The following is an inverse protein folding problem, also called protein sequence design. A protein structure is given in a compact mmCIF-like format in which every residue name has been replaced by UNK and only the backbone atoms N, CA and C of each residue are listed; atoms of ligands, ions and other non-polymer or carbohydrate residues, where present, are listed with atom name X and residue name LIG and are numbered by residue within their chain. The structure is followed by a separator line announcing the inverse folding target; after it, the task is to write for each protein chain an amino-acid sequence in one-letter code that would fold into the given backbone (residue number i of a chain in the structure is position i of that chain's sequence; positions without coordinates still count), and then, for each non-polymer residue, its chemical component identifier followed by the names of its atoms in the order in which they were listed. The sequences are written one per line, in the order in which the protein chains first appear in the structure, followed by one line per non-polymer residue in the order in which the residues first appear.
data_IF_222615260737
#
_entry.id   IF_222615260737
#
_cell.length_a   1.000
_cell.length_b   1.000
_cell.length_c   1.000
_cell.angle_alpha   90.00
_cell.angle_beta   90.00
_cell.angle_gamma   90.00
#
_symmetry.space_group_name_H-M   'P 1'
#
loop_
_entity.id
_entity.type
_entity.pdbx_description
1 polymer ?
#
# COMPACT_ATOMS: atom_id res chain seq x y z
N UNK A 1 39.77 64.07 -41.96
CA UNK A 1 38.78 64.44 -41.75
C UNK A 1 37.97 63.96 -40.54
N UNK A 2 36.76 64.60 -39.94
CA UNK A 2 35.91 63.91 -39.17
C UNK A 2 35.02 63.87 -39.72
N UNK A 3 33.44 63.08 -39.11
CA UNK A 3 33.15 63.60 -37.70
C UNK A 3 32.41 62.50 -37.06
N UNK A 4 32.36 63.04 -36.11
CA UNK A 4 31.09 62.34 -34.62
C UNK A 4 30.01 61.12 -34.63
N UNK A 5 29.70 60.96 -33.71
CA UNK A 5 29.55 60.68 -32.22
C UNK A 5 28.05 60.62 -31.89
N UNK A 6 28.14 59.39 -30.95
CA UNK A 6 27.16 59.53 -29.55
C UNK A 6 27.15 58.64 -28.81
N UNK A 7 26.75 58.85 -27.36
CA UNK A 7 27.20 57.40 -26.50
C UNK A 7 25.39 56.48 -26.32
N UNK A 8 25.55 55.64 -25.79
CA UNK A 8 24.51 54.96 -24.80
C UNK A 8 25.09 53.65 -24.52
N UNK A 9 25.34 52.57 -23.20
CA UNK A 9 24.16 53.50 -21.94
C UNK A 9 23.92 52.27 -21.08
N UNK A 10 24.75 52.05 -19.94
CA UNK A 10 24.34 51.14 -18.98
C UNK A 10 23.35 50.80 -18.20
N UNK A 11 22.91 49.64 -18.54
CA UNK A 11 21.85 49.09 -17.63
C UNK A 11 22.46 47.61 -16.72
N UNK A 12 21.55 48.09 -15.46
CA UNK A 12 22.00 46.57 -14.64
C UNK A 12 20.98 45.62 -14.60
N UNK A 13 21.08 44.44 -14.75
CA UNK A 13 19.63 43.82 -14.82
C UNK A 13 20.10 43.29 -13.28
N UNK A 14 18.46 43.54 -12.94
CA UNK A 14 17.73 43.32 -11.54
C UNK A 14 17.35 41.89 -10.88
N UNK A 15 18.26 41.03 -10.26
CA UNK A 15 17.04 39.62 -9.82
C UNK A 15 16.49 40.72 -9.20
N UNK A 16 14.97 39.04 -9.40
CA UNK A 16 14.00 39.34 -8.51
C UNK A 16 14.15 37.67 -7.78
N UNK A 17 14.11 37.82 -6.86
CA UNK A 17 13.82 36.92 -5.64
C UNK A 17 11.95 36.77 -5.57
N UNK A 18 11.85 35.56 -6.02
CA UNK A 18 10.33 35.58 -5.74
C UNK A 18 9.75 34.97 -4.39
N UNK A 19 9.29 36.00 -3.55
CA UNK A 19 9.02 34.87 -2.27
C UNK A 19 7.61 34.72 -2.27
N UNK A 20 7.21 33.29 -2.23
CA UNK A 20 6.35 32.39 -1.93
C UNK A 20 5.73 33.52 -0.31
N UNK A 21 4.29 33.53 -0.46
CA UNK A 21 3.70 34.33 0.43
C UNK A 21 2.24 33.02 1.02
N UNK A 22 2.79 32.48 2.04
CA UNK A 22 1.83 31.84 2.80
C UNK A 22 0.57 32.36 3.44
N UNK A 23 -0.58 32.38 2.59
CA UNK A 23 -2.07 33.03 2.71
C UNK A 23 -2.43 32.36 4.34
N UNK A 24 -2.86 33.16 5.28
CA UNK A 24 -3.11 32.38 6.86
C UNK A 24 -4.85 33.02 6.42
N UNK A 25 -5.81 32.07 6.22
CA UNK A 25 -7.42 32.67 6.43
C UNK A 25 -7.65 32.72 8.05
N UNK A 26 -7.56 34.10 8.88
CA UNK A 26 -8.00 34.09 10.05
C UNK A 26 -9.76 33.95 9.49
N UNK A 27 -10.45 32.94 10.33
CA UNK A 27 -11.81 33.02 10.33
C UNK A 27 -12.46 33.48 11.83
N UNK A 28 -12.95 35.01 10.74
CA UNK A 28 -13.78 36.03 11.81
C UNK A 28 -15.08 35.20 12.55
N UNK A 29 -15.33 35.61 13.55
CA UNK A 29 -16.09 34.78 14.88
C UNK A 29 -17.43 35.88 13.86
N UNK A 30 -18.74 35.64 13.58
CA UNK A 30 -19.76 36.40 13.69
C UNK A 30 -20.76 35.90 14.43
N UNK A 31 -21.32 36.87 15.41
CA UNK A 31 -22.33 37.17 16.41
C UNK A 31 -23.37 37.35 16.05
N UNK A 32 -24.43 36.83 16.16
CA UNK A 32 -25.87 36.91 15.97
C UNK A 32 -26.71 35.82 17.07
N UNK A 33 -27.82 36.04 17.62
CA UNK A 33 -28.56 37.46 17.56
C UNK A 33 -30.01 37.02 17.90
N UNK A 34 -30.79 37.27 19.05
CA UNK A 34 -32.04 37.25 19.02
C UNK A 34 -32.99 37.88 18.28
N UNK A 35 -34.19 37.43 17.84
CA UNK A 35 -35.92 37.85 17.84
C UNK A 35 -36.81 36.69 17.40
N UNK A 36 -37.50 37.17 18.65
CA UNK A 36 -38.88 36.48 18.83
C UNK A 36 -40.38 36.28 18.18
N UNK A 37 -40.65 35.67 17.24
CA UNK A 37 -42.21 35.73 17.34
C UNK A 37 -42.98 34.56 17.46
N UNK A 38 -44.40 34.98 17.89
CA UNK A 38 -44.82 34.02 18.66
C UNK A 38 -46.00 33.30 17.72
N UNK A 39 -46.40 32.50 17.76
CA UNK A 39 -48.21 31.85 16.77
C UNK A 39 -48.83 32.53 16.05
N UNK A 40 -50.43 31.68 15.92
CA UNK A 40 -51.02 30.95 16.70
C UNK A 40 -51.39 29.59 15.90
N UNK A 41 -52.44 28.83 16.18
CA UNK A 41 -52.74 27.47 15.62
C UNK A 41 -54.18 27.98 15.09
N UNK A 42 -55.08 27.75 13.73
CA UNK A 42 -56.19 27.13 14.28
C UNK A 42 -56.51 25.88 13.22
N UNK A 43 -56.72 24.52 13.00
CA UNK A 43 -57.58 23.31 12.61
C UNK A 43 -58.71 23.31 11.37
N UNK A 44 -58.73 22.55 10.59
CA UNK A 44 -59.75 22.23 10.45
C UNK A 44 -60.00 21.24 8.89
N UNK A 45 -61.01 20.34 8.66
CA UNK A 45 -61.43 19.65 7.72
C UNK A 45 -60.63 18.16 7.70
N UNK A 46 -61.52 17.11 7.56
CA UNK A 46 -61.24 15.46 7.36
C UNK A 46 -62.55 15.00 6.60
N UNK A 47 -61.80 13.69 5.62
CA UNK A 47 -62.67 12.53 5.21
C UNK A 47 -61.57 11.43 4.85
N UNK A 48 -61.46 10.47 5.31
CA UNK A 48 -62.45 9.11 5.02
C UNK A 48 -61.84 8.58 3.88
N UNK A 49 -62.07 7.11 3.30
CA UNK A 49 -62.78 6.21 4.23
C UNK A 49 -61.54 4.72 4.08
N UNK A 50 -62.04 3.57 5.27
CA UNK A 50 -61.63 2.31 4.81
C UNK A 50 -60.52 1.88 4.76
N UNK A 51 -60.18 0.33 5.01
CA UNK A 51 -60.90 -0.99 5.91
C UNK A 51 -60.00 -1.89 6.71
N UNK A 52 -60.60 -2.62 7.47
CA UNK A 52 -60.13 -4.05 8.37
C UNK A 52 -59.19 -4.54 8.74
N UNK A 53 -59.11 -5.14 9.49
CA UNK A 53 -58.44 -5.97 10.20
C UNK A 53 -57.80 -7.69 10.83
N UNK A 54 -57.02 -7.59 11.00
CA UNK A 54 -56.95 -9.09 12.33
C UNK A 54 -55.57 -9.03 12.84
N UNK A 55 -55.06 -9.82 14.00
CA UNK A 55 -55.63 -10.66 14.90
C UNK A 55 -56.12 -10.38 16.40
N UNK A 56 -55.54 -11.72 17.15
CA UNK A 56 -56.22 -12.04 18.49
C UNK A 56 -54.85 -12.45 19.42
N UNK A 57 -54.52 -12.31 20.19
CA UNK A 57 -54.35 -13.30 21.54
C UNK A 57 -53.63 -12.45 22.35
N UNK A 58 -54.06 -12.78 23.96
CA UNK A 58 -54.38 -13.31 24.50
C UNK A 58 -53.59 -13.83 26.45
N UNK A 59 -53.65 -13.82 27.04
CA UNK A 59 -52.99 -13.53 28.40
C UNK A 59 -52.88 -14.58 29.56
N UNK A 60 -52.34 -14.68 30.54
CA UNK A 60 -51.93 -15.39 31.95
C UNK A 60 -50.95 -16.97 31.76
N UNK A 61 -50.09 -16.84 32.29
CA UNK A 61 -49.83 -17.22 33.88
C UNK A 61 -48.65 -16.99 34.57
N UNK A 62 -48.45 -17.33 35.57
CA UNK A 62 -47.35 -17.02 36.38
C UNK A 62 -46.43 -18.37 37.57
N UNK A 63 -45.46 -18.01 38.85
CA UNK A 63 -45.00 -18.58 39.62
C UNK A 63 -43.87 -19.18 39.05
N UNK A 64 -43.05 -19.53 40.49
CA UNK A 64 -42.44 -18.85 41.26
C UNK A 64 -41.58 -19.45 41.53
N UNK A 65 -40.45 -19.21 43.27
CA UNK A 65 -39.95 -19.31 44.31
C UNK A 65 -38.00 -19.39 44.23
N UNK A 66 -37.52 -18.63 44.51
CA UNK A 66 -36.82 -18.61 45.75
C UNK A 66 -35.24 -18.65 46.00
N UNK A 67 -34.69 -17.95 46.74
CA UNK A 67 -33.77 -17.82 47.94
C UNK A 67 -32.15 -18.81 47.86
N UNK A 68 -31.41 -18.48 48.43
CA UNK A 68 -31.17 -17.09 49.56
C UNK A 68 -29.57 -16.88 49.86
N UNK A 69 -29.27 -15.85 50.46
CA UNK A 69 -28.40 -15.47 51.10
C UNK A 69 -26.81 -15.05 50.89
N UNK A 70 -25.84 -14.39 51.80
CA UNK A 70 -25.89 -14.07 53.06
C UNK A 70 -24.91 -12.87 53.55
N UNK A 71 -25.18 -12.01 54.21
CA UNK A 71 -24.79 -11.52 56.06
C UNK A 71 -22.98 -10.86 55.33
N UNK A 72 -22.61 -9.52 55.82
CA UNK A 72 -23.06 -8.70 56.79
C UNK A 72 -22.91 -7.63 57.31
N UNK A 73 -23.03 -6.91 57.97
CA UNK A 73 -23.14 -5.45 58.90
C UNK A 73 -21.59 -4.87 59.00
N UNK A 74 -21.49 -3.69 58.76
CA UNK A 74 -22.24 -2.85 59.59
C UNK A 74 -21.72 -1.79 61.14
N UNK A 75 -21.66 -0.90 61.44
CA UNK A 75 -21.05 -0.13 62.60
C UNK A 75 -21.00 0.92 62.54
N UNK A 76 -21.04 2.17 63.58
CA UNK A 76 -21.24 4.00 62.75
C UNK A 76 -20.44 4.59 63.80
N UNK A 77 -19.85 5.87 63.61
CA UNK A 77 -18.90 7.24 64.44
C UNK A 77 -18.05 7.28 64.43
N UNK A 78 -17.53 8.62 64.78
CA UNK A 78 -17.72 9.70 64.62
C UNK A 78 -16.83 10.96 65.30
N UNK A 79 -17.01 12.17 65.64
CA UNK A 79 -16.31 12.69 66.82
C UNK A 79 -14.55 12.93 66.29
N UNK A 80 -14.22 13.83 65.46
CA UNK A 80 -14.27 15.63 66.20
C UNK A 80 -12.31 15.47 67.10
N UNK A 81 -11.80 16.60 66.91
CA UNK A 81 -11.87 17.65 66.25
C UNK A 81 -9.80 18.37 66.05
N UNK A 82 -9.71 19.69 66.16
CA UNK A 82 -9.98 21.31 66.60
C UNK A 82 -8.92 22.12 65.90
N UNK A 83 -8.76 23.08 65.62
CA UNK A 83 -9.79 23.80 65.05
C UNK A 83 -8.96 25.40 64.57
N UNK A 84 -10.01 26.43 63.87
CA UNK A 84 -9.49 28.25 63.95
C UNK A 84 -8.75 28.29 63.01
N UNK A 85 -8.81 28.96 62.10
CA UNK A 85 -7.88 30.08 61.39
C UNK A 85 -8.01 30.20 60.08
N UNK A 86 -8.46 31.43 59.74
CA UNK A 86 -9.23 31.86 58.85
C UNK A 86 -8.20 33.25 57.94
N UNK A 87 -8.25 32.96 56.14
CA UNK A 87 -8.81 34.22 55.36
C UNK A 87 -8.93 33.88 54.25
N UNK A 88 -9.89 34.16 53.61
CA UNK A 88 -9.62 34.36 51.77
C UNK A 88 -9.26 33.47 50.39
N UNK A 89 -9.34 32.96 49.66
CA UNK A 89 -9.81 33.65 48.36
C UNK A 89 -8.30 32.74 47.53
N UNK A 90 -8.68 31.49 46.99
CA UNK A 90 -8.02 31.55 45.78
C UNK A 90 -9.10 29.75 45.32
N UNK A 91 -9.09 30.10 43.62
CA UNK A 91 -10.07 28.64 43.31
C UNK A 91 -9.39 27.96 42.69
N UNK A 92 -8.65 26.88 42.74
CA UNK A 92 -8.50 25.49 42.28
C UNK A 92 -9.26 25.08 41.91
N UNK A 93 -8.95 24.02 40.58
CA UNK A 93 -7.80 23.11 40.80
C UNK A 93 -7.97 21.85 39.54
N UNK A 94 -7.09 21.28 38.94
CA UNK A 94 -6.80 20.35 37.68
C UNK A 94 -7.24 19.26 38.94
N UNK A 95 -8.02 18.46 37.77
CA UNK A 95 -7.59 16.73 38.96
C UNK A 95 -8.13 15.96 37.28
N UNK A 96 -6.83 14.21 37.91
CA UNK A 96 -7.46 13.52 36.50
C UNK A 96 -7.36 12.00 37.25
N UNK A 97 -7.53 11.19 36.08
CA UNK A 97 -7.26 9.64 35.84
C UNK A 97 -8.64 8.85 36.09
N UNK A 98 -9.18 8.42 34.58
CA UNK A 98 -8.82 6.88 34.37
C UNK A 98 -10.15 5.66 34.79
N UNK A 99 -10.30 4.96 33.40
CA UNK A 99 -10.91 3.76 33.67
C UNK A 99 -12.73 3.50 33.45
N UNK A 100 -13.24 3.16 33.70
CA UNK A 100 -13.26 2.13 31.56
C UNK A 100 -14.87 1.60 31.18
N UNK A 101 -14.50 1.16 30.13
CA UNK A 101 -15.89 0.27 29.94
C UNK A 101 -17.07 0.94 28.67
N UNK A 102 -17.23 -0.08 28.03
CA UNK A 102 -18.08 -0.07 26.74
C UNK A 102 -19.28 0.84 26.22
N UNK A 103 -19.05 1.54 24.80
CA UNK A 103 -20.34 1.10 24.31
C UNK A 103 -19.76 1.84 22.85
N UNK A 104 -19.64 1.70 21.78
CA UNK A 104 -19.63 2.32 20.80
C UNK A 104 -20.49 1.69 19.22
N UNK A 105 -21.78 2.16 19.43
CA UNK A 105 -22.22 1.97 18.11
C UNK A 105 -22.04 3.31 16.84
N UNK A 106 -22.52 2.52 15.09
CA UNK A 106 -21.94 3.34 14.36
C UNK A 106 -22.48 4.61 14.32
N UNK A 107 -21.96 5.84 14.12
CA UNK A 107 -22.72 6.57 12.85
C UNK A 107 -21.94 6.98 12.04
N UNK A 108 -22.01 7.33 10.62
CA UNK A 108 -21.36 8.50 9.92
C UNK A 108 -21.58 9.88 9.55
N UNK A 109 -20.56 10.36 9.29
CA UNK A 109 -21.17 12.14 8.43
C UNK A 109 -19.52 12.03 7.09
N UNK A 110 -20.76 12.87 6.23
CA UNK A 110 -20.11 12.55 4.86
C UNK A 110 -19.08 14.26 4.15
N UNK A 111 -19.05 14.31 3.24
CA UNK A 111 -18.56 15.29 2.35
C UNK A 111 -17.51 15.87 2.15
N UNK A 112 -16.75 16.15 1.13
CA UNK A 112 -15.57 16.98 1.00
C UNK A 112 -15.03 16.93 -0.87
N UNK A 113 -16.22 17.21 -1.26
CA UNK A 113 -15.59 17.48 -2.73
C UNK A 113 -17.04 18.34 -3.63
N UNK A 114 -16.44 19.67 -4.01
CA UNK A 114 -17.27 20.47 -4.70
C UNK A 114 -16.97 20.40 -6.12
N UNK A 115 -17.72 20.72 -7.16
CA UNK A 115 -17.29 20.45 -8.46
C UNK A 115 -16.19 21.87 -8.89
N UNK A 116 -15.18 20.99 -9.25
CA UNK A 116 -14.34 21.88 -10.15
C UNK A 116 -14.02 21.93 -11.40
N UNK A 117 -14.63 23.17 -12.22
CA UNK A 117 -14.70 22.25 -13.60
C UNK A 117 -13.85 23.74 -13.88
N UNK A 118 -12.23 23.24 -14.89
CA UNK A 118 -11.75 24.09 -15.78
C UNK A 118 -11.20 23.61 -16.98
N UNK A 119 -10.39 24.18 -18.26
CA UNK A 119 -10.24 23.32 -19.30
C UNK A 119 -9.05 23.21 -20.32
N UNK A 120 -9.18 21.96 -20.70
CA UNK A 120 -7.74 22.25 -21.69
C UNK A 120 -7.10 23.37 -22.31
N UNK A 121 -6.12 23.64 -22.24
CA UNK A 121 -5.25 24.53 -23.43
C UNK A 121 -4.89 23.84 -24.67
N UNK A 122 -5.56 23.94 -25.74
CA UNK A 122 -5.50 23.82 -27.27
C UNK A 122 -4.06 24.27 -27.83
N UNK A 123 -3.00 23.96 -28.68
CA UNK A 123 -2.21 23.86 -28.81
C UNK A 123 -1.73 22.86 -30.17
N UNK A 124 -2.16 23.73 -31.68
CA UNK A 124 -1.75 23.02 -33.07
C UNK A 124 -0.48 23.37 -34.00
N UNK A 125 0.14 22.86 -33.95
CA UNK A 125 1.52 23.26 -35.12
C UNK A 125 1.44 22.45 -36.43
N UNK A 126 1.32 22.11 -37.51
CA UNK A 126 0.94 21.55 -38.64
C UNK A 126 2.51 21.44 -39.79
N UNK A 127 2.64 20.33 -40.70
CA UNK A 127 3.41 20.54 -41.45
C UNK A 127 5.06 20.86 -41.53
N UNK A 128 5.88 19.87 -42.08
CA UNK A 128 7.27 19.78 -42.49
C UNK A 128 7.63 20.31 -43.34
N UNK A 129 8.76 20.83 -43.63
CA UNK A 129 9.64 20.84 -45.24
C UNK A 129 11.08 20.23 -45.53
N UNK A 130 11.80 18.97 -46.33
CA UNK A 130 12.40 18.20 -46.51
C UNK A 130 13.45 19.05 -46.89
N UNK A 131 15.21 18.14 -47.04
CA UNK A 131 16.12 18.39 -47.68
C UNK A 131 17.12 18.71 -47.37
N UNK A 132 18.85 18.49 -47.83
CA UNK A 132 19.08 17.11 -48.50
C UNK A 132 20.69 17.26 -48.51
N UNK A 133 20.69 15.75 -48.30
CA UNK A 133 22.72 15.50 -48.90
C UNK A 133 23.61 15.69 -47.96
N UNK A 134 24.78 15.08 -47.80
CA UNK A 134 25.02 14.48 -48.66
C UNK A 134 26.15 13.24 -47.88
N UNK A 135 26.90 12.27 -48.90
CA UNK A 135 28.21 11.69 -48.36
C UNK A 135 29.40 11.73 -48.16
N UNK A 136 29.81 10.45 -47.31
CA UNK A 136 31.32 10.02 -47.55
C UNK A 136 32.09 10.01 -46.20
N UNK A 137 33.22 9.31 -46.02
CA UNK A 137 33.78 8.09 -45.61
C UNK A 137 35.26 9.00 -45.33
N UNK A 138 36.16 8.03 -44.63
CA UNK A 138 37.43 7.88 -44.82
C UNK A 138 38.78 9.03 -43.51
N UNK A 139 39.10 8.41 -42.52
CA UNK A 139 40.59 7.64 -41.95
C UNK A 139 41.50 9.18 -41.94
N UNK A 140 42.43 9.21 -41.13
CA UNK A 140 43.69 9.28 -41.14
C UNK A 140 44.30 9.21 -39.70
N UNK A 141 45.70 9.01 -39.53
CA UNK A 141 46.47 7.74 -38.77
C UNK A 141 47.89 8.63 -38.18
N UNK A 142 47.66 8.31 -36.73
CA UNK A 142 49.40 8.02 -36.40
C UNK A 142 49.30 7.52 -34.94
N UNK A 143 49.45 6.40 -34.00
CA UNK A 143 51.04 5.29 -34.64
C UNK A 143 52.33 5.72 -34.07
N UNK A 144 52.45 5.00 -32.37
CA UNK A 144 53.66 5.03 -31.93
C UNK A 144 53.43 3.78 -31.21
N UNK A 145 53.88 2.57 -31.67
CA UNK A 145 55.36 1.25 -31.59
C UNK A 145 55.69 0.31 -30.74
N UNK A 146 55.72 -0.54 -30.33
CA UNK A 146 56.14 -1.37 -29.44
C UNK A 146 57.68 -1.42 -29.41
N UNK A 147 58.13 -2.46 -29.04
CA UNK A 147 58.28 -3.50 -28.90
C UNK A 147 58.14 -5.21 -27.71
N UNK A 148 58.03 -6.20 -28.32
CA UNK A 148 58.26 -7.59 -27.84
C UNK A 148 59.48 -7.68 -27.04
N UNK A 149 59.55 -8.39 -26.18
CA UNK A 149 59.32 -10.08 -25.98
C UNK A 149 59.62 -10.33 -24.44
N UNK A 150 59.77 -11.74 -24.02
CA UNK A 150 59.13 -13.14 -24.32
C UNK A 150 58.70 -13.95 -23.28
N UNK A 151 58.51 -15.26 -23.40
CA UNK A 151 58.36 -16.55 -22.47
C UNK A 151 58.79 -17.13 -22.09
N UNK A 152 59.14 -18.32 -21.13
CA UNK A 152 59.18 -19.27 -20.76
C UNK A 152 58.42 -19.99 -19.73
N UNK A 153 58.72 -21.45 -19.79
CA UNK A 153 57.77 -22.29 -18.83
C UNK A 153 59.01 -22.57 -17.26
N UNK A 154 58.62 -23.17 -16.26
CA UNK A 154 58.85 -24.07 -15.33
C UNK A 154 60.01 -23.62 -14.72
N UNK A 155 59.94 -24.39 -13.65
CA UNK A 155 60.81 -25.40 -12.74
C UNK A 155 60.60 -25.12 -11.17
N UNK A 156 60.13 -26.92 -10.78
CA UNK A 156 59.86 -27.02 -9.24
C UNK A 156 61.70 -26.90 -8.47
N UNK A 157 61.36 -26.91 -7.18
CA UNK A 157 62.40 -27.82 -6.26
C UNK A 157 61.45 -28.43 -4.79
N UNK A 158 61.78 -29.14 -4.15
CA UNK A 158 62.15 -29.62 -2.99
C UNK A 158 62.78 -29.94 -1.90
N UNK A 159 62.66 -29.48 -0.70
CA UNK A 159 63.72 -29.82 0.62
C UNK A 159 63.08 -29.10 1.68
N UNK A 160 61.88 -29.84 2.68
CA UNK A 160 62.39 -31.36 3.43
C UNK A 160 63.26 -31.05 4.82
N UNK A 161 62.58 -30.75 5.78
CA UNK A 161 62.69 -30.23 7.46
C UNK A 161 62.05 -31.09 8.64
N UNK A 162 62.15 -31.77 9.10
CA UNK A 162 61.10 -32.92 10.14
C UNK A 162 60.97 -31.99 11.76
N UNK A 163 59.92 -32.12 11.69
CA UNK A 163 59.93 -31.96 13.35
C UNK A 163 58.83 -32.31 14.00
N UNK A 164 58.69 -32.50 15.42
CA UNK A 164 57.49 -33.59 15.84
C UNK A 164 57.12 -33.59 17.22
N UNK A 165 56.30 -33.82 17.76
CA UNK A 165 54.96 -33.69 18.92
C UNK A 165 54.65 -32.32 19.07
N UNK A 166 53.50 -31.96 19.97
CA UNK A 166 52.82 -33.24 20.23
C UNK A 166 51.09 -32.55 20.12
N UNK A 167 50.04 -33.38 20.36
CA UNK A 167 49.43 -33.64 22.01
C UNK A 167 47.99 -33.92 21.79
N UNK A 168 47.60 -34.65 23.02
CA UNK A 168 45.87 -35.10 23.07
C UNK A 168 45.18 -35.62 22.43
N UNK A 169 44.68 -37.33 22.77
CA UNK A 169 43.54 -38.27 22.08
C UNK A 169 42.71 -38.09 22.69
N UNK A 170 41.53 -37.32 22.76
CA UNK A 170 40.08 -37.15 23.09
C UNK A 170 39.14 -37.33 21.29
N UNK A 171 38.81 -39.11 21.75
CA UNK A 171 38.18 -39.77 20.84
C UNK A 171 36.74 -39.14 20.64
N UNK A 172 35.87 -37.91 20.55
CA UNK A 172 34.41 -38.13 20.50
C UNK A 172 33.95 -38.23 19.19
N UNK A 173 32.95 -39.56 19.07
CA UNK A 173 32.15 -39.98 17.72
C UNK A 173 31.39 -38.97 17.19
N UNK A 174 32.38 -39.00 16.08
CA UNK A 174 30.91 -37.73 15.03
C UNK A 174 29.93 -37.94 14.78
N UNK A 175 29.07 -38.24 15.35
CA UNK A 175 27.65 -38.64 14.96
C UNK A 175 27.59 -38.16 13.78
N UNK A 176 26.97 -38.79 12.69
CA UNK A 176 27.02 -37.86 10.89
C UNK A 176 25.38 -37.39 11.13
N UNK A 177 25.11 -35.90 11.29
CA UNK A 177 23.56 -35.57 10.91
C UNK A 177 23.44 -35.54 9.43
N UNK A 178 22.83 -37.02 9.01
CA UNK A 178 22.31 -37.89 7.75
C UNK A 178 21.22 -36.80 6.85
N UNK A 179 21.01 -35.67 7.22
CA UNK A 179 20.05 -35.02 6.61
C UNK A 179 20.57 -33.64 6.13
N UNK A 180 20.99 -33.98 4.68
CA UNK A 180 21.04 -32.68 3.64
C UNK A 180 19.85 -32.54 3.19
N UNK A 181 18.84 -32.16 3.72
CA UNK A 181 17.28 -32.07 3.21
C UNK A 181 17.50 -30.46 2.19
N UNK A 182 17.34 -30.99 0.71
CA UNK A 182 17.37 -30.08 -0.31
C UNK A 182 16.69 -28.85 0.45
N UNK A 183 17.46 -27.49 0.31
CA UNK A 183 16.46 -26.01 0.84
C UNK A 183 15.41 -26.11 -0.49
N UNK A 184 14.47 -25.37 1.08
CA UNK A 184 12.97 -25.43 -0.57
C UNK A 184 12.87 -24.60 -0.88
N UNK A 185 12.50 -24.74 -2.65
CA UNK A 185 12.55 -24.00 -3.80
C UNK A 185 11.47 -23.17 -3.46
N UNK A 186 11.62 -22.16 -3.70
CA UNK A 186 11.15 -20.59 -3.78
C UNK A 186 11.01 -20.01 -2.39
N UNK A 187 10.13 -18.45 -2.09
CA UNK A 187 10.00 -18.14 -0.95
C UNK A 187 9.47 -18.57 0.04
N UNK A 188 9.30 -18.15 1.27
CA UNK A 188 8.84 -18.73 2.43
C UNK A 188 7.80 -17.84 2.64
N UNK A 189 6.25 -18.74 2.72
CA UNK A 189 4.73 -18.41 2.97
C UNK A 189 4.21 -19.43 3.73
N UNK A 190 3.25 -18.56 4.48
CA UNK A 190 2.47 -19.13 5.64
C UNK A 190 1.01 -20.09 4.82
N UNK A 191 0.90 -21.04 5.75
CA UNK A 191 0.40 -21.95 4.79
C UNK A 191 -1.31 -21.88 4.78
N UNK A 192 -1.71 -21.34 5.47
CA UNK A 192 -3.18 -21.15 5.40
C UNK A 192 -3.93 -19.98 4.25
N UNK A 193 -5.49 -19.92 4.31
CA UNK A 193 -5.63 -19.57 3.11
C UNK A 193 -5.63 -18.02 3.26
N UNK A 194 -5.38 -17.44 1.96
CA UNK A 194 -5.25 -15.83 1.34
C UNK A 194 -6.48 -15.36 2.07
N UNK A 195 -7.71 -15.30 2.18
CA UNK A 195 -9.15 -15.11 3.03
C UNK A 195 -8.46 -14.79 4.37
N UNK A 196 -7.83 -15.13 5.40
CA UNK A 196 -7.65 -15.26 6.61
C UNK A 196 -6.54 -13.91 6.55
N UNK A 197 -6.45 -13.12 7.57
CA UNK A 197 -5.65 -11.96 7.56
C UNK A 197 -4.77 -12.16 8.44
N UNK A 198 -4.55 -13.04 9.30
CA UNK A 198 -3.35 -13.10 10.47
C UNK A 198 -2.64 -14.36 10.63
N UNK A 199 -2.48 -14.23 9.50
CA UNK A 199 -1.63 -15.90 9.36
C UNK A 199 -0.18 -15.77 9.91
N UNK A 200 0.16 -14.94 10.38
CA UNK A 200 1.48 -14.60 11.39
C UNK A 200 1.51 -13.45 11.87
N UNK A 201 1.71 -12.83 13.36
CA UNK A 201 2.24 -12.21 13.83
C UNK A 201 3.31 -11.80 13.16
N UNK A 202 3.14 -10.23 13.00
CA UNK A 202 4.27 -9.15 11.92
C UNK A 202 4.32 -8.06 12.94
N UNK A 203 5.33 -8.12 12.55
CA UNK A 203 6.36 -6.34 13.00
C UNK A 203 5.89 -5.47 12.19
N UNK A 204 6.01 -4.48 12.41
CA UNK A 204 4.80 -3.35 11.97
C UNK A 204 5.90 -1.68 12.30
N UNK A 205 6.68 -1.37 11.56
CA UNK A 205 7.30 -0.34 11.46
C UNK A 205 6.51 1.18 11.22
N UNK A 206 6.10 2.16 11.47
CA UNK A 206 6.15 3.29 10.58
C UNK A 206 7.41 4.29 10.45
N UNK A 207 7.11 5.33 9.90
CA UNK A 207 8.52 6.36 9.90
C UNK A 207 10.13 5.87 9.59
N UNK A 208 9.90 4.72 8.38
CA UNK A 208 10.70 3.85 7.90
C UNK A 208 11.03 4.56 6.46
N UNK A 209 11.82 3.01 6.00
CA UNK A 209 12.13 3.52 4.40
C UNK A 209 13.24 4.09 4.37
N UNK A 210 13.34 4.72 3.04
CA UNK A 210 14.16 5.52 2.25
C UNK A 210 14.26 6.63 2.70
N UNK A 211 13.51 7.20 2.82
CA UNK A 211 12.79 8.73 3.63
C UNK A 211 12.33 8.92 4.84
N UNK A 212 12.28 8.02 5.87
CA UNK A 212 11.53 7.83 6.35
C UNK A 212 10.18 8.46 7.05
N UNK A 213 9.45 8.15 6.23
CA UNK A 213 8.15 8.48 6.06
C UNK A 213 7.35 6.75 5.70
N UNK A 214 7.68 6.27 5.18
CA UNK A 214 7.30 4.73 4.60
C UNK A 214 6.91 3.85 5.68
N UNK A 215 5.93 2.67 5.46
CA UNK A 215 5.98 1.71 6.82
C UNK A 215 6.21 0.29 6.35
N UNK A 216 7.72 -0.61 6.81
CA UNK A 216 7.75 -1.32 7.03
C UNK A 216 7.25 -2.81 8.15
N UNK A 217 6.06 -4.04 7.18
CA UNK A 217 5.98 -4.92 7.77
C UNK A 217 6.21 -6.34 7.56
N UNK A 218 6.64 -7.33 8.38
CA UNK A 218 7.31 -8.47 8.03
C UNK A 218 7.08 -9.23 9.09
N UNK A 219 6.44 -10.70 8.85
CA UNK A 219 6.75 -12.03 9.55
C UNK A 219 7.95 -11.70 11.11
N UNK A 220 7.18 -11.61 12.33
CA UNK A 220 7.95 -11.47 13.15
C UNK A 220 8.54 -12.52 13.64
N UNK A 221 8.55 -13.55 13.11
CA UNK A 221 9.30 -14.37 13.18
C UNK A 221 9.87 -15.09 11.91
N UNK A 222 10.29 -14.25 11.19
CA UNK A 222 11.64 -14.24 9.61
C UNK A 222 12.12 -16.31 9.38
N UNK A 223 12.16 -16.36 8.30
CA UNK A 223 12.37 -18.07 8.09
C UNK A 223 14.09 -18.29 8.51
N UNK A 224 14.35 -19.26 8.95
CA UNK A 224 15.95 -19.56 9.02
C UNK A 224 16.62 -20.52 7.60
N UNK A 225 15.62 -21.13 7.11
CA UNK A 225 15.64 -21.84 5.87
C UNK A 225 15.52 -21.58 4.06
N UNK A 226 14.56 -20.38 4.67
CA UNK A 226 14.29 -19.42 3.44
C UNK A 226 13.92 -18.28 3.08
N UNK A 227 14.30 -17.53 2.08
CA UNK A 227 14.01 -16.35 1.88
C UNK A 227 12.89 -15.71 1.95
N UNK A 228 12.23 -14.54 1.98
CA UNK A 228 10.87 -13.96 2.13
C UNK A 228 11.25 -13.20 0.78
N UNK A 229 9.94 -13.17 -0.02
CA UNK A 229 9.37 -12.28 -0.96
C UNK A 229 9.29 -10.76 -0.46
N UNK A 230 9.72 -9.88 -1.22
CA UNK A 230 9.26 -8.57 -1.00
C UNK A 230 7.84 -7.99 -1.97
N UNK A 231 7.18 -7.21 -1.32
CA UNK A 231 6.00 -6.44 -2.00
C UNK A 231 6.11 -5.01 -1.49
N UNK A 232 6.02 -4.37 -2.39
CA UNK A 232 6.26 -2.47 -2.33
C UNK A 232 4.66 -2.19 -2.56
N UNK A 233 3.68 -1.33 -1.01
CA UNK A 233 2.71 -0.52 -1.38
C UNK A 233 2.65 0.71 -1.45
N UNK A 234 1.65 1.05 -2.58
CA UNK A 234 1.70 2.56 -2.91
C UNK A 234 0.37 2.90 -1.96
N UNK A 235 -0.05 3.66 -1.08
CA UNK A 235 -1.07 4.50 -1.24
C UNK A 235 -1.27 5.23 -2.16
N UNK A 236 -2.76 5.70 -1.91
CA UNK A 236 -3.81 6.56 -3.22
C UNK A 236 -3.16 7.97 -3.17
N UNK A 237 -4.02 8.67 -3.68
CA UNK A 237 -2.97 10.24 -3.54
C UNK A 237 -3.67 11.11 -2.50
N UNK A 238 -2.66 11.96 -2.25
CA UNK A 238 -2.71 12.14 -1.02
C UNK A 238 -3.23 11.72 0.45
N UNK A 239 -3.42 10.22 0.47
CA UNK A 239 -3.75 9.45 1.45
C UNK A 239 -2.59 9.10 2.25
N UNK A 240 -1.95 9.36 3.84
CA UNK A 240 -0.69 8.81 4.23
C UNK A 240 -0.79 7.00 4.52
N UNK A 241 0.14 6.06 3.83
CA UNK A 241 0.35 4.96 4.66
C UNK A 241 -0.43 4.42 5.43
N UNK A 242 -0.57 4.71 6.29
CA UNK A 242 -1.05 4.29 7.42
C UNK A 242 -2.95 3.82 7.45
N UNK A 243 -3.30 4.36 6.26
CA UNK A 243 -5.01 3.99 6.07
C UNK A 243 -4.92 2.73 5.03
N UNK A 244 -3.85 2.48 5.16
CA UNK A 244 -3.76 0.89 4.62
C UNK A 244 -3.48 -0.33 5.91
N UNK A 245 -2.58 -0.10 6.63
CA UNK A 245 -2.83 -1.00 7.77
C UNK A 245 -2.88 -2.12 7.89
N UNK A 246 -4.23 -2.47 7.50
CA UNK A 246 -4.93 -4.11 7.00
C UNK A 246 -4.34 -4.36 5.98
N UNK A 247 -3.94 -4.36 5.04
CA UNK A 247 -3.63 -4.39 3.91
C UNK A 247 -1.72 -4.97 3.26
N UNK A 248 -0.84 -4.25 4.08
CA UNK A 248 0.15 -3.93 4.87
C UNK A 248 0.73 -4.85 5.64
N UNK A 249 -0.46 -5.06 7.27
CA UNK A 249 -0.45 -6.54 7.96
C UNK A 249 -0.59 -7.58 6.87
N UNK A 250 -1.63 -7.96 6.13
CA UNK A 250 -1.80 -9.15 5.48
C UNK A 250 -1.23 -10.03 4.82
N UNK A 251 -0.77 -8.79 4.03
CA UNK A 251 0.49 -9.32 3.19
C UNK A 251 1.76 -9.76 3.99
N UNK A 252 2.27 -8.93 4.96
CA UNK A 252 3.29 -9.30 5.85
C UNK A 252 2.76 -10.76 6.80
N UNK A 253 1.84 -10.70 7.02
CA UNK A 253 0.77 -12.06 7.94
C UNK A 253 1.24 -13.28 6.64
N UNK A 254 1.01 -13.12 5.71
CA UNK A 254 1.54 -14.36 4.61
C UNK A 254 2.48 -14.89 4.26
N UNK A 255 3.75 -13.70 4.89
CA UNK A 255 5.09 -14.32 4.54
C UNK A 255 5.73 -13.28 3.98
N UNK A 256 4.98 -12.08 3.40
CA UNK A 256 5.86 -11.43 2.62
C UNK A 256 6.83 -10.33 3.42
N UNK A 257 7.70 -9.44 3.04
CA UNK A 257 8.61 -8.53 3.04
C UNK A 257 7.77 -7.34 2.54
N UNK A 258 6.72 -6.16 3.59
CA UNK A 258 5.90 -5.39 2.96
C UNK A 258 6.72 -3.68 3.08
N UNK A 259 7.03 -2.98 2.01
CA UNK A 259 7.51 -2.10 2.17
C UNK A 259 6.53 -1.01 1.59
N UNK A 260 5.54 -0.16 2.53
CA UNK A 260 4.76 0.81 2.08
C UNK A 260 5.25 2.30 1.92
N UNK A 261 5.02 2.63 0.97
CA UNK A 261 5.40 3.85 0.13
C UNK A 261 4.57 4.94 1.15
N UNK A 262 5.76 6.05 1.35
CA UNK A 262 4.95 7.52 1.97
C UNK A 262 4.04 8.08 0.99
N UNK A 263 4.19 8.26 -0.36
CA UNK A 263 3.78 8.72 -1.21
C UNK A 263 3.14 7.93 -2.61
N UNK A 264 2.61 8.03 -3.11
CA UNK A 264 2.67 7.60 -4.71
C UNK A 264 2.97 8.50 -6.14
N UNK A 265 3.98 9.03 -6.47
CA UNK A 265 4.09 9.72 -7.47
C UNK A 265 2.85 9.48 -9.10
N UNK A 266 3.15 8.02 -8.82
CA UNK A 266 2.55 7.53 -10.42
C UNK A 266 3.97 7.31 -11.45
N UNK A 267 4.95 7.43 -11.02
CA UNK A 267 6.30 7.29 -12.15
C UNK A 267 7.25 5.69 -11.62
N UNK A 268 6.86 5.22 -10.43
CA UNK A 268 8.16 4.37 -10.07
C UNK A 268 8.97 5.03 -8.83
N UNK A 269 9.04 6.33 -9.16
CA UNK A 269 10.58 7.33 -8.27
C UNK A 269 10.50 6.74 -6.86
N UNK A 270 9.32 6.33 -6.24
CA UNK A 270 9.05 5.95 -4.92
C UNK A 270 9.72 4.29 -4.47
N UNK A 271 8.59 3.71 -5.42
CA UNK A 271 9.25 2.16 -5.53
C UNK A 271 10.36 1.71 -5.64
N UNK A 272 11.23 2.03 -6.67
CA UNK A 272 12.57 1.94 -6.72
C UNK A 272 13.58 2.29 -5.57
N UNK A 273 13.09 3.14 -4.83
CA UNK A 273 14.04 3.91 -3.85
C UNK A 273 13.58 3.10 -2.39
N UNK A 274 12.61 2.09 -2.38
CA UNK A 274 12.05 1.78 -1.68
C UNK A 274 12.91 0.12 -1.56
N UNK A 275 12.82 -0.10 -2.98
CA UNK A 275 13.93 -1.49 -3.28
C UNK A 275 15.32 -1.46 -2.46
N UNK A 276 15.89 -0.10 -3.07
CA UNK A 276 17.24 0.31 -2.98
C UNK A 276 17.47 -0.06 -1.48
N UNK A 277 16.53 0.45 -0.81
CA UNK A 277 16.74 0.57 0.94
C UNK A 277 16.64 -0.80 1.54
N UNK A 278 15.62 -1.40 0.97
CA UNK A 278 15.49 -2.65 1.22
C UNK A 278 16.79 -3.95 0.87
N UNK A 279 16.80 -3.73 -0.26
CA UNK A 279 18.83 -4.08 -0.48
C UNK A 279 19.99 -3.89 0.16
N UNK A 280 19.47 -2.74 0.88
CA UNK A 280 20.61 -2.15 1.88
C UNK A 280 20.65 -3.00 3.33
N UNK A 281 18.95 -3.31 3.68
CA UNK A 281 18.89 -3.79 4.75
C UNK A 281 19.08 -4.99 4.44
N UNK A 282 18.83 -5.87 3.58
CA UNK A 282 19.46 -7.49 3.00
C UNK A 282 20.77 -7.75 3.41
N UNK A 283 21.76 -6.22 3.68
CA UNK A 283 23.22 -7.00 3.39
C UNK A 283 23.72 -6.36 4.59
N UNK A 284 22.62 -4.96 5.38
CA UNK A 284 23.43 -4.81 7.05
C UNK A 284 23.16 -5.94 7.37
N UNK A 285 24.55 -6.01 8.13
CA UNK A 285 24.71 -7.09 9.54
C UNK A 285 24.02 -6.50 10.25
N UNK A 286 23.49 -5.45 10.73
CA UNK A 286 22.69 -5.18 11.88
C UNK A 286 21.28 -5.22 11.76
N UNK A 287 20.86 -5.06 10.61
CA UNK A 287 19.30 -5.54 10.24
C UNK A 287 18.51 -6.45 10.50
N UNK A 288 17.62 -6.78 10.99
CA UNK A 288 16.37 -7.91 11.02
C UNK A 288 16.78 -8.90 10.10
N UNK A 289 16.72 -7.80 8.41
CA UNK A 289 16.42 -8.58 7.62
C UNK A 289 17.81 -8.83 6.97
N UNK A 290 18.53 -8.82 7.68
CA UNK A 290 19.79 -9.76 7.14
C UNK A 290 19.82 -10.94 6.87
N UNK A 291 20.57 -10.90 4.96
CA UNK A 291 20.26 -12.15 4.54
C UNK A 291 18.76 -12.92 3.89
N UNK A 292 17.48 -12.07 4.53
CA UNK A 292 15.98 -12.63 4.94
C UNK A 292 15.58 -12.50 3.28
N UNK A 293 15.48 -11.44 2.74
CA UNK A 293 15.20 -11.33 1.56
C UNK A 293 15.65 -12.00 -0.22
N UNK A 294 14.93 -12.43 -0.77
CA UNK A 294 15.13 -12.74 -2.14
C UNK A 294 14.97 -11.35 -2.89
N UNK A 295 15.20 -10.20 -3.20
CA UNK A 295 15.27 -8.97 -3.93
C UNK A 295 15.49 -9.34 -5.68
N UNK A 296 15.11 -10.63 -6.23
CA UNK A 296 14.65 -10.75 -7.36
C UNK A 296 13.22 -11.20 -7.49
N UNK A 297 12.78 -11.40 -6.55
CA UNK A 297 11.43 -12.14 -6.23
C UNK A 297 10.60 -10.88 -4.89
N UNK A 298 10.24 -10.00 -6.59
CA UNK A 298 9.46 -8.95 -5.98
C UNK A 298 8.28 -8.53 -7.01
N UNK A 299 7.06 -7.62 -6.21
CA UNK A 299 5.70 -7.51 -6.82
C UNK A 299 5.83 -6.15 -6.31
N UNK A 300 4.62 -5.61 -6.23
CA UNK A 300 4.22 -4.30 -6.36
C UNK A 300 2.44 -4.21 -6.47
N UNK A 301 2.14 -3.34 -5.87
CA UNK A 301 0.81 -3.14 -5.54
C UNK A 301 0.54 -1.85 -4.94
N UNK A 302 -1.23 -1.38 -5.16
CA UNK A 302 -1.47 -0.04 -4.40
C UNK A 302 -2.65 0.20 -4.38
N UNK A 303 -3.08 1.06 -4.30
CA UNK A 303 -4.50 1.81 -4.00
C UNK A 303 -4.20 3.22 -5.37
N UNK A 304 -5.29 2.92 -6.27
CA UNK A 304 -5.25 4.12 -6.65
C UNK A 304 -3.94 4.76 -7.23
N UNK A 305 -3.46 5.66 -7.08
CA UNK A 305 -2.09 6.35 -7.88
C UNK A 305 -1.13 5.33 -7.43
N UNK A 306 -1.14 4.87 -6.23
CA UNK A 306 0.15 3.85 -5.79
C UNK A 306 -0.60 2.29 -6.95
N UNK A 307 -1.75 2.50 -7.67
CA UNK A 307 -1.42 1.18 -8.65
C UNK A 307 -0.52 1.78 -10.36
N UNK A 308 -0.52 2.91 -10.28
CA UNK A 308 0.12 3.99 -11.29
C UNK A 308 1.59 3.48 -10.99
N UNK A 309 2.00 3.93 -9.42
CA UNK A 309 3.38 3.53 -9.05
C UNK A 309 3.61 2.29 -8.99
N UNK A 310 3.02 1.28 -8.94
CA UNK A 310 3.21 -0.73 -9.33
C UNK A 310 3.54 -1.19 -10.12
N UNK A 311 2.48 -0.25 -11.05
CA UNK A 311 2.81 -0.26 -12.50
C UNK A 311 4.07 0.29 -13.50
N UNK A 312 4.06 1.14 -13.32
CA UNK A 312 5.22 2.44 -13.44
C UNK A 312 7.01 1.43 -12.97
N UNK A 313 6.37 0.68 -11.94
CA UNK A 313 7.69 -0.35 -11.22
C UNK A 313 8.18 -1.64 -11.88
N UNK A 314 6.75 -2.23 -12.51
CA UNK A 314 6.48 -3.13 -13.29
C UNK A 314 7.56 -3.27 -14.19
N UNK A 315 7.36 -1.66 -15.59
CA UNK A 315 7.77 -1.42 -16.22
C UNK A 315 9.19 -1.07 -16.20
N UNK A 316 9.82 -0.54 -15.18
CA UNK A 316 11.10 0.23 -14.70
C UNK A 316 12.26 -0.15 -14.20
N UNK A 317 11.50 -1.25 -13.25
CA UNK A 317 12.58 -1.76 -12.59
C UNK A 317 12.92 -3.67 -12.97
N UNK A 318 13.60 -4.07 -13.04
CA UNK A 318 13.54 -5.65 -13.47
C UNK A 318 13.55 -6.47 -12.17
N UNK A 319 13.71 -6.17 -11.22
CA UNK A 319 13.35 -6.61 -10.13
C UNK A 319 12.21 -7.05 -9.83
N UNK A 320 11.19 -6.55 -10.64
CA UNK A 320 9.61 -6.58 -10.04
C UNK A 320 9.38 -7.59 -11.46
N UNK A 321 8.83 -8.43 -10.98
CA UNK A 321 8.36 -9.66 -11.58
C UNK A 321 6.81 -9.48 -12.07
N UNK A 322 5.93 -8.69 -10.88
CA UNK A 322 4.32 -8.65 -11.18
C UNK A 322 3.60 -7.30 -10.49
N UNK A 323 2.61 -6.93 -11.32
CA UNK A 323 1.87 -5.59 -10.38
C UNK A 323 0.53 -6.40 -10.18
N UNK A 324 -0.22 -5.49 -9.19
CA UNK A 324 -1.13 -5.84 -8.71
C UNK A 324 -1.85 -4.23 -8.28
N UNK A 325 -2.73 -3.92 -9.46
CA UNK A 325 -3.67 -2.77 -8.99
C UNK A 325 -4.44 -2.63 -8.88
N UNK A 326 -4.61 -2.09 -7.52
CA UNK A 326 -6.51 -2.10 -6.55
C UNK A 326 -7.11 -0.94 -6.82
N UNK A 327 -7.99 -0.38 -7.55
CA UNK A 327 -8.69 0.51 -8.06
C UNK A 327 -8.02 1.79 -8.85
N UNK A 328 -7.52 0.68 -10.19
CA UNK A 328 -6.52 2.14 -10.66
C UNK A 328 -6.33 1.47 -11.79
N UNK A 329 -5.54 2.24 -12.92
CA UNK A 329 -4.97 1.71 -14.52
C UNK A 329 -4.95 3.09 -15.25
N UNK A 330 -3.45 3.26 -16.02
CA UNK A 330 -3.31 4.36 -16.56
C UNK A 330 -4.16 5.16 -17.80
N UNK A 331 -4.19 6.52 -17.02
CA UNK A 331 -5.07 7.53 -17.35
C UNK A 331 -5.25 7.91 -18.97
N UNK A 332 -3.58 7.35 -20.00
CA UNK A 332 -3.57 7.57 -21.17
C UNK A 332 -3.99 5.69 -21.89
N UNK A 333 -4.52 4.86 -21.13
CA UNK A 333 -5.26 3.44 -21.68
C UNK A 333 -4.47 2.74 -22.34
N UNK A 334 -2.18 2.95 -21.36
CA UNK A 334 -1.55 2.55 -22.46
C UNK A 334 -0.32 2.34 -21.86
N UNK A 335 -0.35 2.26 -20.19
CA UNK A 335 0.44 1.73 -19.47
C UNK A 335 0.97 0.33 -19.65
N UNK A 336 0.16 -0.77 -19.30
CA UNK A 336 0.08 -2.06 -19.42
C UNK A 336 0.53 -2.86 -20.63
N UNK A 337 0.85 -2.13 -21.76
CA UNK A 337 0.91 -2.22 -23.16
C UNK A 337 2.93 -2.36 -22.84
N UNK A 338 3.51 -1.80 -22.05
CA UNK A 338 4.71 -1.75 -22.19
C UNK A 338 5.43 -2.42 -20.68
N UNK A 339 4.68 -3.44 -20.52
CA UNK A 339 5.06 -4.14 -19.22
C UNK A 339 5.64 -5.59 -20.47
N UNK A 340 6.51 -5.89 -19.85
CA UNK A 340 7.66 -6.63 -20.10
C UNK A 340 6.93 -8.27 -20.52
N UNK A 341 7.03 -9.10 -21.39
CA UNK A 341 6.18 -10.51 -21.47
C UNK A 341 7.06 -11.76 -20.97
N UNK A 342 7.39 -10.95 -19.62
CA UNK A 342 8.80 -12.27 -18.77
C UNK A 342 7.91 -11.86 -17.79
N UNK A 343 6.94 -11.10 -17.41
CA UNK A 343 6.04 -10.18 -16.19
C UNK A 343 4.62 -10.29 -16.07
N UNK A 344 3.74 -10.11 -15.02
CA UNK A 344 2.51 -10.41 -15.41
C UNK A 344 1.46 -9.12 -14.60
N UNK A 345 0.83 -8.62 -15.18
CA UNK A 345 -0.21 -7.65 -14.29
C UNK A 345 -1.63 -8.19 -14.07
N UNK A 346 -2.10 -7.75 -12.89
CA UNK A 346 -3.40 -7.63 -12.85
C UNK A 346 -4.32 -5.85 -12.26
N UNK A 347 -5.16 -6.01 -12.92
CA UNK A 347 -5.92 -4.84 -12.83
C UNK A 347 -7.44 -4.82 -12.21
N UNK A 348 -7.80 -4.55 -10.93
CA UNK A 348 -8.56 -4.71 -10.00
C UNK A 348 -9.59 -3.49 -9.84
N UNK A 349 -10.76 -3.28 -10.22
CA UNK A 349 -11.93 -2.30 -10.17
C UNK A 349 -12.95 -2.72 -9.88
N UNK A 350 -14.00 -1.57 -8.94
CA UNK A 350 -15.15 -1.46 -9.14
C UNK A 350 -16.43 -1.22 -10.16
N UNK A 351 -17.73 -2.21 -10.11
CA UNK A 351 -18.17 -2.01 -10.90
C UNK A 351 -18.90 -0.46 -11.41
N UNK A 352 -18.74 0.44 -10.46
CA UNK A 352 -18.75 1.76 -10.09
C UNK A 352 -17.47 2.59 -9.88
N UNK A 353 -16.74 2.18 -9.82
CA UNK A 353 -15.09 2.76 -9.62
C UNK A 353 -15.05 3.81 -10.64
N UNK A 354 -14.20 5.14 -10.25
CA UNK A 354 -13.88 6.21 -11.25
C UNK A 354 -12.96 5.69 -12.17
N UNK A 355 -12.09 5.01 -11.56
CA UNK A 355 -11.06 4.18 -12.35
C UNK A 355 -11.34 3.77 -13.64
N UNK A 356 -12.63 2.70 -13.74
CA UNK A 356 -13.21 1.66 -14.54
C UNK A 356 -12.75 1.77 -15.68
N UNK A 357 -12.76 3.06 -16.31
CA UNK A 357 -12.82 3.16 -17.66
C UNK A 357 -10.98 3.24 -18.51
N UNK A 358 -10.30 3.57 -17.07
CA UNK A 358 -8.89 3.91 -17.16
C UNK A 358 -8.70 2.11 -17.08
N UNK A 359 -8.95 1.38 -16.23
CA UNK A 359 -8.41 0.07 -16.32
C UNK A 359 -8.93 -0.77 -17.71
N UNK A 360 -9.83 -0.39 -17.90
CA UNK A 360 -10.95 -1.30 -18.97
C UNK A 360 -9.94 -0.83 -20.30
N UNK A 361 -9.17 0.43 -20.21
CA UNK A 361 -8.71 1.05 -21.73
C UNK A 361 -7.10 0.45 -21.79
N UNK A 362 -6.74 0.67 -20.72
CA UNK A 362 -5.33 -0.42 -20.53
C UNK A 362 -5.05 -1.57 -20.62
N UNK A 363 -5.88 -2.85 -19.98
CA UNK A 363 -6.00 -3.67 -19.98
C UNK A 363 -6.55 -3.90 -21.65
N UNK A 364 -7.42 -3.56 -22.42
CA UNK A 364 -7.80 -3.56 -23.62
C UNK A 364 -7.18 -3.07 -24.55
N UNK A 365 -5.85 -1.98 -24.37
CA UNK A 365 -5.14 -2.03 -25.03
C UNK A 365 -3.93 -3.21 -26.25
N UNK A 366 -4.21 -3.13 -27.45
CA UNK A 366 -3.72 -3.87 -28.12
C UNK A 366 -2.28 -4.45 -28.42
N UNK A 367 -1.41 -3.38 -27.62
CA UNK A 367 -0.07 -3.32 -27.48
C UNK A 367 0.11 -4.67 -26.11
N UNK A 368 -0.93 -4.75 -25.19
CA UNK A 368 -0.22 -5.63 -24.26
C UNK A 368 0.15 -6.76 -24.60
N UNK A 369 1.44 -7.63 -24.53
CA UNK A 369 1.80 -8.75 -24.47
C UNK A 369 1.90 -9.43 -23.73
N UNK A 370 2.30 -8.84 -22.25
CA UNK A 370 2.40 -9.41 -20.81
C UNK A 370 0.93 -10.08 -20.48
N UNK A 371 1.48 -11.75 -20.11
CA UNK A 371 0.08 -11.91 -19.07
C UNK A 371 -0.37 -11.02 -18.59
N UNK A 372 -1.81 -11.14 -18.73
CA UNK A 372 -2.58 -9.63 -18.17
C UNK A 372 -3.86 -10.12 -17.75
N UNK A 373 -4.67 -9.63 -16.40
CA UNK A 373 -5.46 -9.79 -16.24
C UNK A 373 -6.84 -8.16 -15.77
N UNK A 374 -7.66 -8.42 -15.85
CA UNK A 374 -8.63 -7.49 -15.42
C UNK A 374 -9.56 -7.62 -14.64
N UNK A 375 -9.68 -7.22 -13.56
CA UNK A 375 -10.94 -8.18 -12.48
C UNK A 375 -12.02 -7.20 -12.35
N UNK A 376 -12.99 -7.24 -12.53
CA UNK A 376 -14.70 -6.36 -12.34
C UNK A 376 -15.28 -6.69 -10.74
N UNK A 377 -15.01 -5.66 -9.42
CA UNK A 377 -16.09 -6.67 -8.43
C UNK A 377 -16.91 -6.41 -8.66
N UNK A 378 -18.02 -7.17 -9.07
CA UNK A 378 -19.71 -6.75 -9.55
C UNK A 378 -20.65 -6.86 -8.26
N UNK A 379 -22.24 -6.13 -8.22
CA UNK A 379 -23.20 -6.81 -7.53
C UNK A 379 -23.17 -6.23 -5.95
N UNK A 380 -21.80 -5.26 -5.85
CA UNK A 380 -21.79 -4.57 -4.68
C UNK A 380 -22.68 -3.91 -3.86
N UNK A 381 -22.70 -3.69 -2.53
CA UNK A 381 -23.61 -2.95 -1.33
C UNK A 381 -24.28 -1.63 -2.16
N UNK A 382 -25.44 -1.77 -2.09
CA UNK A 382 -26.26 0.14 -2.31
C UNK A 382 -25.29 1.11 -1.20
N UNK A 383 -24.12 1.12 -1.11
CA UNK A 383 -23.52 2.46 -0.55
C UNK A 383 -23.67 3.51 -1.32
N UNK A 384 -22.90 5.09 -0.87
CA UNK A 384 -22.93 6.36 -1.49
C UNK A 384 -22.25 6.09 -3.09
N UNK A 385 -21.85 5.29 -3.25
CA UNK A 385 -21.11 5.10 -4.72
C UNK A 385 -21.86 4.76 -5.56
N UNK A 386 -23.21 3.44 -5.10
CA UNK A 386 -24.04 2.64 -5.72
C UNK A 386 -23.94 1.12 -5.70
N UNK A 387 -22.95 0.70 -5.72
CA UNK A 387 -22.20 -0.23 -5.29
C UNK A 387 -20.79 -0.96 -5.08
N UNK A 388 -19.80 -1.34 -5.62
CA UNK A 388 -18.22 -1.23 -5.65
C UNK A 388 -17.76 -0.30 -6.32
N UNK A 389 -17.08 0.79 -5.55
CA UNK A 389 -16.37 1.80 -5.94
C UNK A 389 -15.12 2.29 -6.19
N UNK A 390 -14.80 2.97 -5.44
CA UNK A 390 -13.11 3.40 -5.86
C UNK A 390 -12.19 2.84 -4.80
N UNK A 391 -12.45 2.05 -3.18
CA UNK A 391 -11.91 1.93 -2.14
C UNK A 391 -12.08 0.23 -2.48
N UNK A 392 -13.10 -0.60 -3.27
CA UNK A 392 -13.54 -2.10 -3.45
C UNK A 392 -12.71 -2.94 -3.00
N UNK A 393 -11.17 -2.74 -4.10
CA UNK A 393 -10.02 -3.55 -4.31
C UNK A 393 -9.66 -3.55 -3.04
N UNK A 394 -8.72 -1.92 -2.81
CA UNK A 394 -7.80 -2.40 -1.12
C UNK A 394 -8.40 -3.13 -0.07
N UNK A 395 -10.07 -2.93 0.59
CA UNK A 395 -10.44 -3.04 1.55
C UNK A 395 -11.23 -4.37 1.08
N UNK A 396 -11.93 -4.34 0.19
CA UNK A 396 -13.07 -6.01 -0.02
C UNK A 396 -12.07 -6.77 -0.64
N UNK A 397 -11.42 -6.50 -2.01
CA UNK A 397 -11.13 -7.70 -2.69
C UNK A 397 -9.57 -7.69 -2.10
N UNK A 398 -8.89 -7.56 -1.51
CA UNK A 398 -7.50 -8.19 -1.11
C UNK A 398 -7.37 -9.45 -0.70
N UNK A 399 -7.89 -10.35 -0.56
CA UNK A 399 -7.97 -11.79 -0.83
C UNK A 399 -7.48 -11.62 -2.18
N UNK A 400 -7.90 -11.70 -3.31
CA UNK A 400 -7.41 -11.41 -4.72
C UNK A 400 -5.73 -11.02 -4.93
N UNK A 401 -5.82 -9.85 -4.09
CA UNK A 401 -4.40 -9.11 -3.87
C UNK A 401 -3.01 -10.41 -3.15
N UNK A 402 -3.58 -11.03 -2.60
CA UNK A 402 -2.38 -11.86 -2.11
C UNK A 402 -2.27 -13.27 -2.59
N UNK A 403 -3.65 -13.70 -3.41
CA UNK A 403 -3.57 -14.90 -4.01
C UNK A 403 -2.85 -14.36 -5.51
N UNK A 404 -2.70 -13.63 -5.83
CA UNK A 404 -1.87 -13.06 -7.19
C UNK A 404 -0.48 -12.48 -6.52
N UNK A 405 -0.15 -12.37 -5.37
CA UNK A 405 1.11 -12.42 -4.95
C UNK A 405 1.53 -13.69 -4.89
N UNK A 406 0.85 -14.95 -4.37
CA UNK A 406 1.89 -16.27 -3.77
C UNK A 406 1.99 -16.93 -5.25
N UNK A 407 0.84 -16.74 -6.06
CA UNK A 407 1.10 -17.40 -7.36
C UNK A 407 2.41 -16.95 -8.14
N UNK A 408 2.50 -15.73 -8.41
CA UNK A 408 3.68 -14.95 -8.86
C UNK A 408 4.57 -14.98 -8.45
N UNK A 409 5.10 -14.53 -7.15
CA UNK A 409 6.19 -14.53 -6.15
C UNK A 409 6.57 -16.04 -5.34
N UNK A 410 5.59 -16.88 -4.64
CA UNK A 410 5.57 -17.74 -3.81
C UNK A 410 5.86 -19.20 -4.91
N UNK A 411 5.04 -18.92 -6.17
CA UNK A 411 5.45 -20.30 -7.07
C UNK A 411 4.11 -21.25 -6.90
N UNK A 412 3.18 -20.47 -6.02
CA UNK A 412 1.44 -21.23 -5.86
C UNK A 412 0.68 -21.65 -7.32
N UNK A 413 1.36 -22.47 -8.27
CA UNK A 413 0.66 -22.21 -9.38
C UNK A 413 -0.65 -23.07 -10.03
N UNK A 414 -0.78 -23.61 -9.09
CA UNK A 414 -2.31 -24.61 -8.47
C UNK A 414 -3.35 -23.08 -8.22
N UNK A 415 -2.94 -21.56 -8.39
CA UNK A 415 -3.67 -20.71 -8.16
C UNK A 415 -3.94 -19.69 -9.37
N UNK A 416 -3.36 -20.41 -10.82
CA UNK A 416 -3.71 -20.76 -12.12
C UNK A 416 -5.08 -20.33 -12.34
N UNK A 417 -5.99 -21.26 -12.09
CA UNK A 417 -7.04 -21.85 -12.16
C UNK A 417 -7.77 -20.76 -11.55
N UNK A 418 -7.82 -20.18 -10.38
CA UNK A 418 -8.64 -19.23 -9.50
C UNK A 418 -8.78 -17.65 -10.50
N UNK A 419 -7.94 -17.51 -11.68
CA UNK A 419 -7.59 -16.46 -12.14
C UNK A 419 -7.98 -16.82 -13.57
N UNK A 420 -7.00 -17.68 -14.48
CA UNK A 420 -7.35 -17.85 -15.84
C UNK A 420 -8.31 -19.47 -16.20
N UNK A 421 -9.56 -18.61 -16.61
CA UNK A 421 -10.44 -20.14 -17.37
C UNK A 421 -11.50 -19.19 -17.82
N UNK A 422 -12.70 -20.31 -17.55
CA UNK A 422 -14.02 -19.58 -17.57
C UNK A 422 -14.59 -19.57 -16.61
N UNK A 423 -14.17 -20.31 -15.44
CA UNK A 423 -14.56 -20.45 -13.88
C UNK A 423 -14.12 -20.33 -12.97
N UNK A 424 -13.42 -20.14 -11.97
CA UNK A 424 -12.89 -19.61 -10.88
C UNK A 424 -13.14 -18.65 -9.65
N UNK A 425 -12.44 -19.31 -8.63
CA UNK A 425 -12.80 -18.60 -7.22
C UNK A 425 -12.33 -17.20 -7.88
N UNK A 426 -11.70 -16.28 -8.62
CA UNK A 426 -11.39 -14.80 -8.40
C UNK A 426 -11.83 -14.87 -10.22
N UNK A 427 -12.80 -15.26 -10.88
CA UNK A 427 -13.36 -15.15 -12.53
C UNK A 427 -14.55 -15.02 -12.41
N UNK A 428 -15.54 -15.72 -11.74
CA UNK A 428 -17.02 -16.13 -11.71
C UNK A 428 -17.34 -16.03 -10.37
N UNK A 429 -16.56 -16.64 -9.35
CA UNK A 429 -17.28 -16.94 -7.68
C UNK A 429 -17.69 -15.70 -6.99
N UNK A 430 -18.07 -15.94 -5.78
CA UNK A 430 -18.86 -14.77 -5.37
C UNK A 430 -17.35 -14.16 -4.07
N UNK A 431 -17.52 -12.71 -3.48
CA UNK A 431 -16.61 -12.28 -3.16
C UNK A 431 -16.55 -12.72 -1.70
N UNK A 432 -15.68 -13.46 -1.20
CA UNK A 432 -16.09 -14.74 -0.05
C UNK A 432 -16.30 -13.46 0.82
N UNK A 433 -17.13 -13.69 2.24
CA UNK A 433 -17.82 -12.89 3.49
C UNK A 433 -18.26 -11.78 3.06
N UNK A 434 -18.58 -11.60 1.70
CA UNK A 434 -19.25 -9.75 0.96
C UNK A 434 -20.24 -10.45 0.37
N UNK A 435 -21.04 -9.05 0.01
CA UNK A 435 -21.95 -9.33 -1.71
C UNK A 435 -21.24 -9.34 -2.60
N UNK A 436 -22.33 -10.02 -3.98
CA UNK A 436 -21.83 -9.76 -4.72
C UNK A 436 -20.58 -10.49 -5.61
N UNK A 437 -19.94 -10.49 -6.58
CA UNK A 437 -18.93 -11.60 -7.14
C UNK A 437 -17.89 -11.06 -7.99
N UNK A 438 -17.10 -11.89 -8.56
CA UNK A 438 -16.23 -11.80 -9.61
C UNK A 438 -16.79 -11.62 -10.62
N UNK A 439 -15.58 -10.73 -11.82
CA UNK A 439 -15.98 -10.63 -13.34
C UNK A 439 -14.53 -10.53 -13.97
N UNK A 440 -13.96 -11.76 -13.88
CA UNK A 440 -12.51 -11.25 -14.78
C UNK A 440 -12.26 -12.06 -15.95
N UNK A 441 -11.55 -11.01 -16.58
CA UNK A 441 -10.91 -11.36 -17.94
C UNK A 441 -9.54 -11.50 -18.24
N UNK A 442 -8.66 -12.63 -18.52
CA UNK A 442 -7.07 -12.73 -18.49
C UNK A 442 -7.05 -13.06 -20.09
N UNK A 443 -5.61 -12.30 -20.37
CA UNK A 443 -5.11 -13.08 -21.55
C UNK A 443 -3.58 -13.07 -21.68
N UNK A 444 -2.75 -14.01 -22.42
CA UNK A 444 -1.37 -13.52 -23.13
C UNK A 444 -1.10 -14.96 -21.88
N UNK A 445 -1.66 -15.76 -21.09
CA UNK A 445 -1.32 -16.57 -20.12
C UNK A 445 -0.91 -18.30 -20.98
#
# INVERSE_FOLDING_TARGET
MGPRFWLRGVHKMKSKILKIAVLASAIAFINCGDETALAPYLNGGAQGVSSSSDAVESEISSSDVALPGSSANAETGSETSSSSGAVQQGSNTDAPASSSDESCLASSLPDACGPGTNPLPTSSSDAAVASSADAQSATSSANVQEPASSSSEAAKPASSSSEKKVESSSSETKVASSSSAEAPKGIFLASGKEEEKDQMQVEYKTRTGWDGGGILSYPKQLSSTQKHGVVVWGPGGGTEPGAYEGMIRRLASHGFVVIALKESPGDASQAIKALDWLDKQNKDQNSPLFGKLDMNTVGCSGHSMGGLESEQAVIKDKRVLTAFLNNSGDWNGAGAKNVATDRTIAILFGEVGMEKDNAKNDYNNSGVKAPACLIEMTGGPRNSEGGYGHGSGSWDGMAATVAWMRWHLGGETERKADFVGTTGKYIDGSIIGKQGKWKTQCKNF
#
